data_IF_926953308293
#
_entry.id   IF_926953308293
#
_cell.length_a   1.000
_cell.length_b   1.000
_cell.length_c   1.000
_cell.angle_alpha   90.00
_cell.angle_beta   90.00
_cell.angle_gamma   90.00
#
_symmetry.space_group_name_H-M   'P 1'
#
loop_
_entity.id
_entity.type
_entity.pdbx_description
1 polymer ?
#
# COMPACT_ATOMS: atom_id res chain seq x y z
N UNK A 1 -16.89 1.64 -13.11
CA UNK A 1 -15.99 1.81 -13.15
C UNK A 1 -15.62 2.23 -12.28
N UNK A 2 -15.16 1.97 -11.64
CA UNK A 2 -14.44 1.93 -11.19
C UNK A 2 -13.02 2.10 -11.16
N UNK A 3 -12.57 1.27 -10.59
CA UNK A 3 -11.21 1.51 -10.50
C UNK A 3 -10.32 2.50 -9.97
N UNK A 4 -11.49 3.09 -8.96
CA UNK A 4 -10.91 4.14 -7.73
C UNK A 4 -10.49 3.45 -6.80
N UNK A 5 -8.92 4.05 -6.87
CA UNK A 5 -7.88 3.45 -5.79
C UNK A 5 -8.63 4.05 -4.59
N UNK A 6 -8.01 3.41 -3.33
CA UNK A 6 -8.02 4.42 -1.98
C UNK A 6 -6.62 5.02 -1.34
N UNK A 7 -7.24 6.45 -1.95
CA UNK A 7 -5.98 7.52 -1.60
C UNK A 7 -6.21 8.04 -0.19
N UNK A 8 -5.31 7.79 0.62
CA UNK A 8 -5.22 8.66 1.74
C UNK A 8 -3.71 9.22 2.11
N UNK A 9 -2.89 10.49 2.80
CA UNK A 9 -2.15 10.94 3.06
C UNK A 9 -1.29 9.58 4.08
N UNK A 10 -0.24 8.66 3.72
CA UNK A 10 0.14 7.48 4.75
C UNK A 10 0.51 8.79 5.87
N UNK A 11 0.01 7.78 6.86
CA UNK A 11 0.82 8.94 8.26
C UNK A 11 1.24 7.82 9.50
N UNK A 12 1.62 7.48 10.86
CA UNK A 12 2.02 6.56 11.43
C UNK A 12 0.76 5.82 11.79
N UNK A 13 -0.31 6.42 11.96
CA UNK A 13 -1.63 6.34 12.71
C UNK A 13 -2.53 5.65 11.29
N UNK A 14 -2.82 5.82 10.15
CA UNK A 14 -2.93 5.00 9.41
C UNK A 14 -2.62 4.21 9.28
N UNK A 15 -1.29 3.99 8.74
CA UNK A 15 -1.19 3.16 8.77
C UNK A 15 -0.85 1.34 9.35
N UNK A 16 -0.58 2.15 11.53
CA UNK A 16 -0.87 1.27 12.07
C UNK A 16 -2.57 0.46 12.20
N UNK A 17 -3.35 1.71 11.64
CA UNK A 17 -4.69 1.15 11.66
C UNK A 17 -4.99 0.37 10.52
N UNK A 18 -4.49 0.14 9.47
CA UNK A 18 -5.33 -0.04 8.17
C UNK A 18 -4.92 -1.60 8.22
N UNK A 19 -6.03 -2.21 8.39
CA UNK A 19 -6.25 -3.78 8.20
C UNK A 19 -7.06 -4.13 6.70
N UNK A 20 -6.25 -5.77 6.62
CA UNK A 20 -7.38 -6.08 5.48
C UNK A 20 -8.39 -6.59 5.85
N UNK A 21 -9.24 -5.71 4.63
CA UNK A 21 -10.53 -6.63 5.02
C UNK A 21 -10.92 -8.34 4.93
N UNK A 22 -11.89 -8.69 5.70
CA UNK A 22 -12.43 -9.74 6.10
C UNK A 22 -12.73 -10.92 3.97
N UNK A 23 -11.83 -11.29 4.39
CA UNK A 23 -12.36 -12.11 2.94
C UNK A 23 -11.77 -11.60 1.69
N UNK A 24 -10.62 -11.20 1.81
CA UNK A 24 -9.46 -10.36 1.08
C UNK A 24 -7.82 -11.11 1.29
N UNK A 25 -7.67 -11.39 0.44
CA UNK A 25 -6.14 -11.86 0.47
C UNK A 25 -4.86 -10.68 0.83
N UNK A 26 -5.44 -9.89 0.50
CA UNK A 26 -4.33 -8.79 0.52
C UNK A 26 -5.47 -7.44 0.58
N UNK A 27 -4.85 -6.20 0.87
CA UNK A 27 -5.28 -4.46 0.63
C UNK A 27 -4.36 -4.05 0.36
N UNK A 28 -4.58 -2.43 -0.28
CA UNK A 28 -3.84 -1.97 -0.50
C UNK A 28 -4.40 -0.27 -0.23
N UNK A 29 -3.19 0.50 0.38
CA UNK A 29 -3.58 1.80 0.44
C UNK A 29 -2.71 2.94 0.08
N UNK A 30 -3.05 3.33 -0.73
CA UNK A 30 -2.31 4.32 -1.42
C UNK A 30 -1.74 5.91 -0.85
N UNK A 31 -0.52 6.45 -1.43
CA UNK A 31 -0.60 7.44 -0.94
C UNK A 31 -0.28 8.73 -1.45
N UNK A 32 -1.42 10.05 -1.28
CA UNK A 32 -1.91 10.97 -2.01
C UNK A 32 -0.61 12.06 -2.32
N UNK A 33 0.54 11.86 -1.44
CA UNK A 33 1.55 12.69 -1.92
C UNK A 33 2.89 12.02 -2.14
N UNK A 34 2.66 11.00 -2.68
CA UNK A 34 3.30 10.11 -3.15
C UNK A 34 2.36 8.78 -3.80
N UNK A 35 2.12 9.13 -5.80
CA UNK A 35 1.19 8.77 -5.76
C UNK A 35 1.41 6.94 -6.59
N UNK A 36 3.11 7.00 -6.04
CA UNK A 36 3.54 5.67 -6.82
C UNK A 36 3.52 4.97 -5.12
N UNK A 37 3.33 5.31 -4.43
CA UNK A 37 3.57 4.58 -3.03
C UNK A 37 2.21 4.31 -2.20
N UNK A 38 2.32 2.50 -1.64
CA UNK A 38 1.19 2.32 -1.45
C UNK A 38 1.49 1.11 0.08
N UNK A 39 0.35 1.03 0.61
CA UNK A 39 0.69 0.19 1.94
C UNK A 39 0.17 -0.95 1.36
N UNK A 40 0.78 -2.24 1.45
CA UNK A 40 0.14 -3.61 0.94
C UNK A 40 0.14 -4.20 2.61
N UNK A 41 -1.22 -5.06 2.90
CA UNK A 41 -1.95 -5.82 4.36
C UNK A 41 -2.56 -6.36 4.07
N UNK A 42 -2.11 -7.58 4.56
CA UNK A 42 -2.36 -9.19 4.43
C UNK A 42 -2.70 -9.61 5.44
N UNK A 43 -3.93 -11.05 5.73
CA UNK A 43 -5.11 -11.40 6.85
C UNK A 43 -4.29 -11.45 7.90
N UNK A 44 -2.79 -11.97 7.42
CA UNK A 44 -2.06 -11.85 9.31
C UNK A 44 -1.29 -10.54 9.43
N UNK A 45 -2.19 -9.00 9.12
CA UNK A 45 -1.32 -8.26 9.65
C UNK A 45 0.47 -8.06 9.04
N UNK A 46 0.36 -8.67 8.56
CA UNK A 46 2.30 -7.95 7.31
C UNK A 46 1.62 -6.59 7.08
N UNK A 47 2.44 -5.71 6.99
CA UNK A 47 2.20 -4.66 6.01
C UNK A 47 3.82 -3.95 5.96
N UNK A 48 3.16 -3.88 4.28
CA UNK A 48 4.25 -3.87 3.59
C UNK A 48 4.78 -2.67 2.62
N UNK A 49 5.19 -1.34 2.71
CA UNK A 49 5.34 -0.81 1.76
C UNK A 49 5.63 -1.09 0.19
N UNK A 50 5.28 -0.66 -0.59
CA UNK A 50 5.14 -1.16 -2.26
C UNK A 50 5.13 0.03 -2.93
N UNK A 51 6.36 -0.18 -3.95
CA UNK A 51 6.40 1.15 -5.15
C UNK A 51 5.88 0.76 -6.47
N UNK A 52 4.58 1.18 -6.83
CA UNK A 52 4.32 0.70 -8.39
C UNK A 52 4.89 2.35 -9.27
N UNK A 53 5.36 1.18 -10.26
CA UNK A 53 5.85 2.04 -11.54
C UNK A 53 5.76 1.48 -12.51
N UNK A 54 5.33 2.46 -13.79
CA UNK A 54 4.71 1.97 -14.80
C UNK A 54 5.36 2.10 -16.17
N UNK A 55 6.75 1.32 -16.71
CA UNK A 55 7.41 1.42 -17.79
C UNK A 55 7.47 0.67 -18.83
N UNK A 56 7.29 1.03 -20.22
CA UNK A 56 6.85 1.03 -21.64
C UNK A 56 5.82 -0.27 -21.57
N UNK A 57 4.67 0.31 -20.50
CA UNK A 57 3.18 -0.11 -20.97
C UNK A 57 3.08 -1.48 -19.55
N UNK A 58 4.14 -1.62 -19.16
CA UNK A 58 4.01 -2.57 -17.88
C UNK A 58 3.96 -2.18 -16.51
N UNK A 59 3.74 -2.89 -15.72
CA UNK A 59 3.36 -2.45 -13.83
C UNK A 59 4.66 -3.20 -13.25
N UNK A 60 5.30 -2.34 -12.88
CA UNK A 60 6.43 -3.00 -12.07
C UNK A 60 6.50 -2.43 -10.37
N UNK A 61 6.05 -3.59 -10.04
CA UNK A 61 5.98 -3.04 -8.29
C UNK A 61 7.32 -3.98 -7.88
N UNK A 62 7.85 -2.68 -6.91
CA UNK A 62 9.22 -3.02 -5.93
C UNK A 62 8.38 -2.80 -4.57
N UNK A 63 9.37 -4.22 -3.89
CA UNK A 63 8.68 -4.07 -1.94
C UNK A 63 10.10 -3.33 -1.50
N UNK A 64 9.63 -2.16 -0.82
CA UNK A 64 10.27 -1.61 -0.10
C UNK A 64 11.12 -1.99 0.93
N UNK A 65 10.34 -2.74 1.67
CA UNK A 65 10.34 -2.76 2.95
C UNK A 65 9.00 -3.05 4.54
N UNK A 66 9.15 -3.76 5.24
CA UNK A 66 7.82 -4.22 6.00
C UNK A 66 8.04 -2.66 6.97
N UNK A 67 7.03 -2.52 7.79
CA UNK A 67 6.51 -0.89 7.90
C UNK A 67 6.96 -0.82 9.84
N UNK A 68 7.54 -2.10 9.73
CA UNK A 68 8.09 -2.49 11.04
C UNK A 68 9.46 -1.73 10.64
N UNK A 69 9.92 -1.68 9.77
CA UNK A 69 11.40 -1.80 9.47
C UNK A 69 11.62 0.49 8.75
N UNK A 70 10.44 0.51 8.42
CA UNK A 70 10.12 1.72 7.85
C UNK A 70 9.26 2.55 8.64
N UNK A 71 9.84 3.99 8.75
CA UNK A 71 9.08 4.61 8.78
C UNK A 71 8.88 5.97 7.93
N UNK A 72 7.43 6.47 7.97
CA UNK A 72 6.85 7.86 7.57
C UNK A 72 7.60 9.51 7.87
#
# INVERSE_FOLDING_TARGET
>A
MSGQKSRVRLTAGRVADFACPHGKSQAFLWDTDTPALALRVTPTGRKTYVFESRLHGSTIRVNIGTAAEWSL
#
